data_IF_649620094091
#
_entry.id   IF_649620094091
#
_cell.length_a   1.000
_cell.length_b   1.000
_cell.length_c   1.000
_cell.angle_alpha   90.00
_cell.angle_beta   90.00
_cell.angle_gamma   90.00
#
_symmetry.space_group_name_H-M   'P 1'
#
loop_
_entity.id
_entity.type
_entity.pdbx_description
1 polymer ?
#
# COMPACT_ATOMS: atom_id res chain seq x y z
N UNK A 1 -6.20 -26.02 -19.29
CA UNK A 1 -6.16 -24.57 -18.31
C UNK A 1 -5.01 -24.22 -18.80
N UNK A 2 -5.12 -22.59 -19.13
CA UNK A 2 -4.07 -21.95 -19.61
C UNK A 2 -3.84 -21.11 -17.69
N UNK A 3 -2.51 -21.11 -17.93
CA UNK A 3 -2.07 -19.70 -16.61
C UNK A 3 -1.25 -19.05 -16.82
N UNK A 4 -1.38 -18.21 -16.20
CA UNK A 4 -0.30 -16.96 -15.89
C UNK A 4 0.63 -16.87 -15.47
N UNK A 5 2.16 -17.17 -16.20
CA UNK A 5 3.31 -17.47 -15.67
C UNK A 5 4.14 -16.29 -16.08
N UNK A 6 4.48 -16.00 -14.03
CA UNK A 6 5.44 -15.03 -14.24
C UNK A 6 6.88 -15.52 -13.44
N UNK A 7 7.85 -14.91 -13.62
CA UNK A 7 9.31 -15.40 -12.75
C UNK A 7 9.28 -15.01 -11.44
N UNK A 8 9.56 -15.52 -10.12
CA UNK A 8 9.74 -14.69 -9.26
C UNK A 8 9.82 -13.75 -8.60
N UNK A 9 10.69 -13.16 -9.61
CA UNK A 9 11.17 -11.33 -9.68
C UNK A 9 10.25 -10.80 -9.75
N UNK A 10 9.26 -11.29 -11.18
CA UNK A 10 7.91 -10.20 -11.44
C UNK A 10 7.07 -10.51 -11.03
N UNK A 11 6.86 -11.55 -10.09
CA UNK A 11 5.74 -11.94 -9.29
C UNK A 11 4.63 -10.82 -8.84
N UNK A 12 4.85 -9.70 -8.52
CA UNK A 12 4.39 -8.42 -7.92
C UNK A 12 3.94 -7.73 -9.41
N UNK A 13 4.88 -7.71 -10.11
CA UNK A 13 4.61 -6.84 -11.01
C UNK A 13 3.26 -6.39 -11.53
N UNK A 14 2.28 -7.83 -12.03
CA UNK A 14 0.94 -7.21 -12.36
C UNK A 14 0.46 -6.95 -11.07
N UNK A 15 0.69 -7.08 -9.92
CA UNK A 15 -0.14 -6.31 -8.87
C UNK A 15 0.24 -4.81 -8.71
N UNK A 16 1.59 -4.50 -8.94
CA UNK A 16 1.71 -3.25 -8.84
C UNK A 16 1.27 -2.21 -9.84
N UNK A 17 1.27 -2.74 -11.10
CA UNK A 17 0.69 -1.90 -12.36
C UNK A 17 -0.99 -1.94 -12.19
N UNK A 18 -1.52 -2.86 -11.90
CA UNK A 18 -3.11 -2.68 -11.59
C UNK A 18 -3.38 -1.82 -10.31
N UNK A 19 -2.42 -1.82 -9.21
CA UNK A 19 -2.60 -0.49 -7.92
C UNK A 19 -1.99 0.54 -9.19
N UNK A 20 -1.27 0.77 -9.73
CA UNK A 20 -0.62 1.73 -10.65
C UNK A 20 -2.08 2.62 -11.45
N UNK A 21 -2.80 1.81 -12.04
CA UNK A 21 -3.92 1.86 -12.87
C UNK A 21 -5.11 2.70 -11.73
N UNK A 22 -5.34 2.48 -11.16
CA UNK A 22 -6.16 2.64 -9.56
C UNK A 22 -5.43 3.96 -9.12
N UNK A 23 -4.24 4.12 -8.96
CA UNK A 23 -3.85 5.43 -8.44
C UNK A 23 -4.64 6.81 -9.01
N UNK A 24 -4.62 7.81 -8.22
CA UNK A 24 -5.23 9.32 -8.46
C UNK A 24 -4.64 10.03 -10.06
N UNK A 25 -3.53 9.76 -10.35
CA UNK A 25 -2.34 10.14 -11.42
C UNK A 25 -2.96 9.68 -12.76
N UNK A 26 -3.64 8.13 -12.94
CA UNK A 26 -3.83 7.60 -13.63
C UNK A 26 -5.21 6.60 -13.73
N UNK A 27 -6.13 7.06 -12.73
CA UNK A 27 -7.38 6.46 -12.67
C UNK A 27 -8.14 7.18 -13.92
N UNK A 28 -9.12 6.88 -14.08
CA UNK A 28 -10.11 7.07 -15.19
C UNK A 28 -11.95 6.63 -14.56
N UNK A 29 -11.83 5.73 -14.08
CA UNK A 29 -13.20 5.21 -13.86
C UNK A 29 -14.17 6.00 -12.25
N UNK A 30 -13.34 7.09 -11.95
CA UNK A 30 -13.75 7.66 -10.86
C UNK A 30 -13.38 9.28 -11.11
N UNK A 31 -14.58 10.24 -10.85
CA UNK A 31 -13.82 11.72 -10.82
C UNK A 31 -12.98 11.99 -9.87
N UNK A 32 -11.98 12.83 -10.24
CA UNK A 32 -10.90 13.46 -9.40
C UNK A 32 -10.45 14.59 -9.60
N UNK A 33 -10.66 16.20 -8.86
CA UNK A 33 -9.89 17.22 -8.84
C UNK A 33 -8.68 17.18 -10.24
N UNK A 34 -8.53 18.57 -10.74
CA UNK A 34 -7.84 18.44 -11.49
C UNK A 34 -6.26 18.75 -10.97
N UNK A 35 -6.29 19.28 -9.66
CA UNK A 35 -5.52 19.91 -8.89
C UNK A 35 -5.37 18.76 -8.05
N UNK A 36 -5.99 17.87 -7.81
CA UNK A 36 -5.48 16.47 -7.11
C UNK A 36 -4.40 15.40 -7.91
N UNK A 37 -5.17 15.24 -9.27
CA UNK A 37 -4.19 14.70 -10.16
C UNK A 37 -3.13 15.20 -10.73
N UNK A 38 -2.71 16.60 -10.87
CA UNK A 38 -1.27 17.50 -11.09
C UNK A 38 -0.84 17.09 -9.91
N UNK A 39 -1.29 17.00 -8.76
CA UNK A 39 -0.18 17.07 -7.52
C UNK A 39 -0.10 15.09 -7.23
N UNK A 40 -0.84 14.77 -7.69
CA UNK A 40 -0.59 13.19 -7.60
C UNK A 40 0.35 12.63 -8.88
N UNK A 41 0.29 13.09 -9.90
CA UNK A 41 1.77 13.11 -10.81
C UNK A 41 2.66 13.20 -10.44
N UNK A 42 2.49 15.10 -9.71
CA UNK A 42 4.07 15.89 -9.09
C UNK A 42 4.66 14.88 -7.82
N UNK A 43 3.96 13.97 -7.36
CA UNK A 43 4.81 13.72 -5.94
C UNK A 43 5.13 12.11 -6.49
N UNK A 44 4.65 11.55 -7.58
CA UNK A 44 5.09 10.27 -8.19
C UNK A 44 6.38 10.32 -9.33
N UNK A 45 6.57 12.15 -9.61
CA UNK A 45 8.07 12.40 -10.05
C UNK A 45 9.01 12.51 -9.60
N UNK A 46 8.67 13.29 -7.94
CA UNK A 46 10.12 13.77 -7.13
C UNK A 46 10.16 12.75 -5.80
N UNK A 47 9.23 12.38 -5.36
CA UNK A 47 9.20 10.94 -4.11
C UNK A 47 10.03 10.22 -4.61
N UNK A 48 10.87 10.14 -3.13
CA UNK A 48 12.21 8.81 -3.21
C UNK A 48 11.14 7.48 -2.95
N UNK A 49 11.89 6.93 -3.95
CA UNK A 49 11.36 5.00 -3.93
C UNK A 49 10.48 4.46 -3.20
N UNK A 50 11.10 4.73 -1.42
CA UNK A 50 10.57 3.64 -0.29
C UNK A 50 9.16 4.52 -0.06
N UNK A 51 8.75 6.00 -0.28
CA UNK A 51 7.29 6.36 -0.23
C UNK A 51 6.39 6.82 -1.25
N UNK A 52 7.18 6.54 -2.71
CA UNK A 52 6.32 6.24 -3.65
C UNK A 52 5.84 4.63 -3.93
N UNK A 53 6.80 4.28 -3.38
CA UNK A 53 6.05 2.56 -2.99
C UNK A 53 4.95 2.42 -1.88
N UNK A 54 4.63 3.33 -1.28
CA UNK A 54 3.53 3.46 -0.31
C UNK A 54 2.42 4.34 -1.00
N UNK A 55 2.57 5.03 -1.65
CA UNK A 55 1.36 5.60 -2.66
C UNK A 55 0.86 5.11 -3.84
N UNK A 56 2.03 3.89 -4.31
CA UNK A 56 0.68 3.02 -5.41
C UNK A 56 0.48 2.20 -4.90
N UNK A 57 1.23 1.67 -4.01
CA UNK A 57 0.32 -0.09 -3.24
C UNK A 57 0.71 0.03 -1.51
N UNK A 58 -0.28 0.97 -0.87
CA UNK A 58 -0.39 1.53 0.99
C UNK A 58 -0.19 -0.17 1.02
N UNK A 59 0.38 0.12 2.37
CA UNK A 59 0.35 -1.15 3.46
C UNK A 59 -0.92 -0.89 3.98
N UNK A 60 -1.22 -2.54 4.78
CA UNK A 60 -2.76 -1.97 5.01
C UNK A 60 -2.15 -3.48 6.45
N UNK A 61 -2.25 -2.71 7.56
CA UNK A 61 -1.85 -3.49 8.88
C UNK A 61 -3.34 -3.55 9.92
N UNK A 62 -3.21 -4.68 10.61
CA UNK A 62 -4.38 -4.65 11.50
C UNK A 62 -3.47 -4.68 12.71
N UNK A 63 -4.42 -3.63 13.34
CA UNK A 63 -3.51 -3.24 14.67
C UNK A 63 -4.52 -3.11 15.99
N UNK A 64 -6.02 -4.25 15.66
CA UNK A 64 -6.31 -4.26 17.25
C UNK A 64 -5.85 -5.48 17.77
N UNK A 65 -5.19 -6.49 17.10
CA UNK A 65 -4.08 -7.48 17.55
C UNK A 65 -2.93 -6.85 17.67
N UNK A 66 -2.34 -5.78 18.47
CA UNK A 66 -0.63 -5.96 18.15
C UNK A 66 -0.29 -7.11 18.96
N UNK A 67 0.88 -7.67 19.04
CA UNK A 67 1.67 -9.07 19.76
C UNK A 67 3.15 -8.61 19.94
N UNK A 68 3.71 -8.58 20.88
CA UNK A 68 5.18 -8.64 21.14
C UNK A 68 6.19 -9.37 20.20
N UNK A 69 5.40 -10.50 19.65
CA UNK A 69 6.62 -11.75 19.09
C UNK A 69 7.17 -10.72 17.88
N UNK A 70 7.06 -9.92 17.37
CA UNK A 70 7.58 -9.21 16.43
C UNK A 70 7.73 -7.75 16.58
N UNK A 71 8.67 -7.34 17.77
CA UNK A 71 8.98 -5.87 18.48
C UNK A 71 10.37 -5.47 17.96
N UNK A 72 10.44 -4.36 17.18
CA UNK A 72 11.87 -4.06 17.52
C UNK A 72 12.19 -2.30 18.48
N UNK A 73 13.18 -2.78 18.49
CA UNK A 73 13.94 -1.57 19.90
C UNK A 73 14.70 -0.47 18.97
N UNK A 74 13.97 0.86 19.24
CA UNK A 74 13.92 1.90 18.69
C UNK A 74 14.07 3.30 19.83
N UNK A 75 14.96 3.91 20.21
CA UNK A 75 14.88 4.87 20.73
C UNK A 75 14.22 4.72 22.36
N UNK A 76 14.78 3.77 22.96
CA UNK A 76 14.22 2.91 24.00
C UNK A 76 13.07 2.42 23.90
N UNK A 77 11.82 2.15 22.91
CA UNK A 77 10.72 1.91 22.74
C UNK A 77 10.84 0.76 21.92
N UNK A 78 9.84 0.23 22.26
CA UNK A 78 9.39 -1.19 22.13
C UNK A 78 8.81 -0.97 20.65
N UNK A 79 8.42 -1.39 19.69
CA UNK A 79 7.85 -0.81 18.01
C UNK A 79 7.26 -2.03 17.42
N UNK A 80 5.91 -2.49 17.99
CA UNK A 80 5.24 -3.66 17.23
C UNK A 80 5.55 -4.07 15.96
N UNK A 81 5.66 -5.10 14.99
CA UNK A 81 5.76 -5.06 13.58
C UNK A 81 4.86 -6.06 12.94
N UNK A 82 3.42 -5.34 13.04
CA UNK A 82 1.82 -6.49 12.68
C UNK A 82 2.67 -6.56 11.15
N UNK A 83 2.28 -7.78 10.65
CA UNK A 83 2.34 -7.99 9.26
C UNK A 83 1.31 -7.32 8.38
N UNK A 84 1.90 -7.05 7.17
CA UNK A 84 1.61 -6.59 6.04
C UNK A 84 0.35 -7.38 5.48
N UNK A 85 -1.02 -6.88 4.94
CA UNK A 85 -2.15 -7.16 4.83
C UNK A 85 -2.36 -7.05 3.03
N UNK A 86 -2.73 -7.94 2.48
CA UNK A 86 -3.23 -7.79 1.19
C UNK A 86 -4.67 -6.63 1.16
N UNK A 87 -4.30 -6.08 -0.39
CA UNK A 87 -5.48 -4.60 -0.24
C UNK A 87 -6.53 -5.73 -0.94
N UNK A 88 -7.79 -6.02 0.21
CA UNK A 88 -8.63 -6.42 -0.30
C UNK A 88 -9.73 -6.59 0.93
N UNK A 89 -10.67 -5.92 0.73
CA UNK A 89 -12.10 -5.77 1.71
C UNK A 89 -12.14 -6.96 2.23
N UNK A 90 -11.86 -8.41 1.60
CA UNK A 90 -11.76 -9.72 2.40
C UNK A 90 -11.09 -9.85 3.54
N UNK A 91 -9.65 -8.62 3.56
CA UNK A 91 -8.91 -8.42 4.32
C UNK A 91 -9.53 -8.03 6.02
N UNK A 92 -10.25 -6.85 6.01
CA UNK A 92 -11.13 -5.90 6.94
C UNK A 92 -12.67 -6.89 7.28
N UNK A 93 -12.23 -7.38 8.87
CA UNK A 93 -13.07 -8.03 9.61
C UNK A 93 -14.30 -7.13 10.22
N UNK A 94 -15.13 -7.08 10.58
CA UNK A 94 -16.19 -5.96 10.98
C UNK A 94 -15.78 -5.44 12.79
N UNK A 95 -15.46 -6.63 13.07
CA UNK A 95 -14.31 -6.66 14.06
C UNK A 95 -12.92 -5.95 14.69
N UNK A 96 -12.30 -5.43 13.53
CA UNK A 96 -11.10 -5.31 13.27
C UNK A 96 -10.52 -3.91 13.61
N UNK A 97 -9.74 -3.84 13.75
CA UNK A 97 -9.26 -2.69 13.54
C UNK A 97 -8.14 -2.22 12.67
N UNK A 98 -7.89 -1.61 11.84
CA UNK A 98 -6.95 -1.35 10.46
C UNK A 98 -6.20 -0.05 10.59
N UNK A 99 -4.93 -0.40 10.41
CA UNK A 99 -3.94 0.95 9.32
C UNK A 99 -3.96 0.81 8.50
N UNK A 100 -3.96 1.84 7.39
CA UNK A 100 -3.39 2.03 6.03
C UNK A 100 -2.25 3.18 5.52
N UNK A 101 -1.47 2.98 5.50
CA UNK A 101 -0.42 4.06 5.32
C UNK A 101 0.02 3.84 4.06
N UNK A 102 -0.91 5.14 3.49
CA UNK A 102 -0.79 5.78 1.71
C UNK A 102 0.28 6.73 1.61
N UNK A 103 1.56 6.68 2.14
CA UNK A 103 2.76 7.22 1.67
C UNK A 103 2.67 8.81 1.70
N UNK A 104 1.40 9.13 1.43
CA UNK A 104 1.39 10.83 1.56
C UNK A 104 1.81 11.92 2.79
N UNK A 105 2.85 12.61 2.16
CA UNK A 105 3.05 13.86 2.98
C UNK A 105 2.32 15.12 2.80
#
# INVERSE_FOLDING_TARGET
>A
QSMLIAPNSLKLFPLYILALLKQKAFRTGTSTCLDDRVYAMCQMKSQPLVHLMKMIHPNLYRIDKLTDESTIHVNDRIIPQPPLQKLSTEKLTREGAFLMDCGSV
#
